data_IF_588308217345
#
_entry.id   IF_588308217345
#
_cell.length_a   1.000
_cell.length_b   1.000
_cell.length_c   1.000
_cell.angle_alpha   90.00
_cell.angle_beta   90.00
_cell.angle_gamma   90.00
#
_symmetry.space_group_name_H-M   'P 1'
#
loop_
_entity.id
_entity.type
_entity.pdbx_description
1 polymer ?
#
# COMPACT_ATOMS: atom_id res chain seq x y z
N UNK A 1 2.83 22.88 -18.57
CA UNK A 1 2.30 21.67 -19.54
C UNK A 1 3.30 20.51 -19.40
N UNK A 2 4.13 19.82 -18.19
CA UNK A 2 5.03 18.92 -17.90
C UNK A 2 4.97 18.02 -16.71
N UNK A 3 3.69 18.30 -16.21
CA UNK A 3 3.16 17.31 -15.54
C UNK A 3 2.83 15.87 -15.41
N UNK A 4 2.19 15.75 -16.59
CA UNK A 4 1.32 14.45 -17.11
C UNK A 4 2.53 13.14 -16.97
N UNK A 5 3.30 12.43 -16.10
CA UNK A 5 4.21 11.71 -16.29
C UNK A 5 4.64 10.72 -15.08
N UNK A 6 4.60 11.78 -14.06
CA UNK A 6 5.38 10.99 -12.85
C UNK A 6 5.31 8.99 -12.54
N UNK A 7 3.93 8.93 -12.67
CA UNK A 7 3.96 7.49 -12.11
C UNK A 7 4.42 6.48 -13.55
N UNK A 8 4.07 6.90 -14.54
CA UNK A 8 4.48 6.18 -15.78
C UNK A 8 6.07 6.32 -15.52
N UNK A 9 6.75 7.69 -15.72
CA UNK A 9 8.11 7.70 -15.35
C UNK A 9 8.52 6.60 -14.25
N UNK A 10 7.98 6.44 -13.08
CA UNK A 10 8.37 5.58 -12.11
C UNK A 10 8.16 4.48 -12.01
N UNK A 11 7.14 3.69 -13.66
CA UNK A 11 7.17 2.27 -14.13
C UNK A 11 8.61 1.66 -14.89
N UNK A 12 8.98 2.90 -15.50
CA UNK A 12 9.97 2.92 -16.60
C UNK A 12 11.36 2.70 -15.67
N UNK A 13 11.53 3.85 -15.06
CA UNK A 13 13.07 3.65 -13.94
C UNK A 13 12.88 2.09 -13.03
N UNK A 14 11.98 1.76 -12.82
CA UNK A 14 12.14 0.14 -12.18
C UNK A 14 12.70 -0.63 -13.41
N UNK A 15 12.22 -0.77 -15.01
CA UNK A 15 12.91 -1.44 -15.63
C UNK A 15 14.02 -1.43 -15.77
N UNK A 16 14.80 -0.47 -15.81
CA UNK A 16 16.55 -0.27 -15.79
C UNK A 16 17.51 -0.70 -14.79
N UNK A 17 16.65 -0.53 -13.57
CA UNK A 17 17.53 -1.24 -12.09
C UNK A 17 17.39 -2.39 -11.60
N UNK A 18 16.78 -3.28 -12.44
CA UNK A 18 16.63 -4.63 -11.48
C UNK A 18 18.16 -5.13 -11.74
N UNK A 19 18.46 -5.76 -12.61
CA UNK A 19 19.70 -6.71 -12.83
C UNK A 19 21.23 -6.59 -12.06
N UNK A 20 21.10 -5.37 -12.05
CA UNK A 20 22.73 -4.47 -11.31
C UNK A 20 22.14 -4.85 -9.90
N UNK A 21 21.17 -4.74 -9.47
CA UNK A 21 21.03 -4.44 -8.37
C UNK A 21 20.93 -5.88 -7.70
N UNK A 22 20.45 -7.01 -7.56
CA UNK A 22 20.42 -8.73 -7.95
C UNK A 22 22.03 -9.28 -7.41
N UNK A 23 22.57 -8.80 -8.05
CA UNK A 23 24.38 -9.13 -7.96
C UNK A 23 24.99 -8.95 -6.56
N UNK A 24 24.57 -7.45 -6.45
CA UNK A 24 25.22 -6.84 -4.98
C UNK A 24 24.13 -7.34 -3.77
N UNK A 25 22.97 -7.69 -4.03
CA UNK A 25 22.30 -8.35 -3.11
C UNK A 25 22.34 -9.22 -2.51
N UNK A 26 23.27 -10.09 -3.04
CA UNK A 26 23.34 -11.64 -2.60
C UNK A 26 24.63 -11.49 -1.66
N UNK A 27 24.97 -10.79 -1.11
CA UNK A 27 25.98 -10.52 0.21
C UNK A 27 25.96 -9.50 1.43
N UNK A 28 24.32 -9.32 1.31
CA UNK A 28 23.84 -8.28 2.32
C UNK A 28 22.85 -9.10 2.69
N UNK A 29 22.64 -9.01 4.82
CA UNK A 29 22.05 -8.98 4.65
C UNK A 29 20.03 -8.94 4.60
N UNK A 30 18.94 -8.65 5.16
CA UNK A 30 17.75 -8.18 4.70
C UNK A 30 18.11 -6.84 5.18
N UNK A 31 17.91 -6.54 6.24
CA UNK A 31 18.19 -5.09 6.21
C UNK A 31 19.06 -4.34 5.88
N UNK A 32 20.29 -4.63 5.58
CA UNK A 32 21.53 -3.71 4.81
C UNK A 32 21.01 -4.37 2.92
N UNK A 33 19.60 -4.98 2.42
CA UNK A 33 19.22 -5.10 1.41
C UNK A 33 18.02 -3.68 1.02
N UNK A 34 17.23 -3.87 2.09
CA UNK A 34 16.19 -3.25 2.46
C UNK A 34 16.57 -1.54 2.93
N UNK A 35 17.56 -1.29 3.13
CA UNK A 35 18.51 0.21 3.20
C UNK A 35 19.10 0.68 1.91
N UNK A 36 19.92 -0.61 1.33
CA UNK A 36 20.34 -0.58 -0.37
C UNK A 36 19.29 0.29 -0.81
N UNK A 37 18.33 -0.54 -0.98
CA UNK A 37 17.40 -0.39 -1.97
C UNK A 37 16.13 1.06 -1.57
N UNK A 38 16.58 1.91 -0.76
CA UNK A 38 15.71 3.11 -0.20
C UNK A 38 16.93 3.90 -0.90
N UNK A 39 15.73 4.75 -1.78
CA UNK A 39 16.19 6.07 -1.58
C UNK A 39 16.96 6.98 -0.71
N UNK A 40 17.92 7.32 -1.19
CA UNK A 40 18.54 8.73 -0.65
C UNK A 40 17.37 9.74 -0.21
N UNK A 41 16.38 9.57 0.94
CA UNK A 41 15.01 10.79 0.88
C UNK A 41 16.10 11.89 0.91
N UNK A 42 16.87 12.54 1.33
CA UNK A 42 17.38 13.74 1.01
C UNK A 42 18.19 14.05 -0.77
N UNK A 43 18.28 12.70 -1.32
CA UNK A 43 18.68 12.52 -2.31
C UNK A 43 17.46 13.02 -3.56
N UNK A 44 16.42 12.35 -3.27
CA UNK A 44 15.10 12.90 -3.63
C UNK A 44 14.57 14.19 -3.52
N UNK A 45 15.19 15.14 -2.82
CA UNK A 45 13.89 16.25 -2.77
C UNK A 45 15.80 17.01 -3.12
N UNK A 46 16.73 16.83 -3.55
CA UNK A 46 17.94 17.51 -4.21
C UNK A 46 17.50 18.88 -5.31
N UNK A 47 16.37 18.62 -5.80
CA UNK A 47 15.66 19.65 -7.00
C UNK A 47 14.39 20.28 -6.30
N UNK A 48 14.00 20.36 -4.63
CA UNK A 48 13.34 20.76 -4.15
C UNK A 48 14.03 21.86 -2.74
N UNK A 49 13.55 22.69 -3.03
CA UNK A 49 14.61 23.57 -2.16
C UNK A 49 14.14 23.36 -0.41
N UNK A 50 15.12 22.87 0.44
CA UNK A 50 14.93 21.69 1.70
C UNK A 50 14.03 22.51 2.75
N UNK A 51 13.93 23.71 2.54
CA UNK A 51 13.55 24.95 3.32
C UNK A 51 11.56 24.81 3.37
N UNK A 52 11.43 23.70 2.40
CA UNK A 52 9.56 23.39 2.47
C UNK A 52 9.58 21.79 3.03
N UNK A 53 10.66 21.40 2.84
CA UNK A 53 10.59 19.69 3.60
C UNK A 53 11.28 19.13 4.53
N UNK A 54 10.31 18.50 5.93
CA UNK A 54 11.39 18.51 7.03
C UNK A 54 11.59 16.65 6.88
N UNK A 55 12.55 16.28 7.60
CA UNK A 55 12.71 14.84 7.83
C UNK A 55 12.89 14.82 9.16
N UNK A 56 11.77 13.87 9.87
CA UNK A 56 12.42 13.10 11.07
C UNK A 56 13.11 11.76 11.30
N UNK A 57 13.99 11.18 11.83
CA UNK A 57 14.36 9.58 11.67
C UNK A 57 13.92 9.04 13.19
N UNK A 58 13.38 8.18 13.29
CA UNK A 58 13.12 7.01 14.27
C UNK A 58 13.76 6.27 14.55
N UNK A 59 15.36 6.45 15.54
CA UNK A 59 16.46 5.30 15.66
C UNK A 59 16.01 3.78 16.23
N UNK A 60 14.73 3.86 16.92
CA UNK A 60 14.51 2.76 17.83
C UNK A 60 13.31 2.26 17.22
N UNK A 61 12.88 0.80 17.12
CA UNK A 61 11.58 0.26 16.68
C UNK A 61 10.73 0.89 17.78
N UNK A 62 9.27 1.61 17.35
CA UNK A 62 8.46 2.01 18.07
C UNK A 62 6.95 2.07 17.50
N UNK A 63 6.23 1.85 18.46
CA UNK A 63 4.74 2.15 17.69
C UNK A 63 4.08 3.30 16.95
N UNK A 64 3.75 3.74 15.71
CA UNK A 64 2.70 5.13 15.68
C UNK A 64 2.54 5.95 16.64
N UNK A 65 1.44 5.16 17.41
CA UNK A 65 1.02 5.73 18.20
C UNK A 65 1.63 6.46 19.58
N UNK A 66 3.23 5.98 20.21
CA UNK A 66 3.85 6.33 21.06
C UNK A 66 4.60 8.03 20.62
N UNK A 67 4.76 7.38 19.09
CA UNK A 67 5.79 8.54 18.91
C UNK A 67 4.43 9.96 17.99
N UNK A 68 3.23 9.39 17.90
CA UNK A 68 2.12 10.62 17.98
C UNK A 68 0.81 10.59 18.72
N UNK A 69 0.98 10.58 20.37
CA UNK A 69 -0.32 10.76 20.80
C UNK A 69 -0.96 12.09 20.47
N UNK A 70 -2.12 12.04 20.61
CA UNK A 70 -3.21 12.66 20.08
C UNK A 70 -2.13 14.50 20.68
N UNK A 71 -2.21 14.69 22.19
CA UNK A 71 -1.30 16.18 21.75
C UNK A 71 -0.49 16.65 21.24
N UNK A 72 0.57 15.65 20.39
CA UNK A 72 1.10 15.84 19.57
C UNK A 72 0.57 16.18 18.12
N UNK A 73 -0.39 15.03 18.36
CA UNK A 73 -1.05 15.62 16.66
C UNK A 73 -2.28 16.71 16.17
N UNK A 74 -2.90 17.31 17.37
CA UNK A 74 -3.65 18.17 17.69
C UNK A 74 -2.44 19.86 17.26
N UNK A 75 -1.52 19.61 17.81
CA UNK A 75 -0.06 20.54 16.75
C UNK A 75 0.05 20.78 15.46
N UNK A 76 -0.34 19.35 15.00
CA UNK A 76 -0.41 19.39 13.12
C UNK A 76 -0.83 20.85 12.73
N UNK A 77 -0.35 21.24 11.83
CA UNK A 77 -0.66 22.14 10.87
C UNK A 77 -1.94 21.88 9.44
N UNK A 78 -2.00 22.29 8.78
CA UNK A 78 -2.91 22.01 7.19
C UNK A 78 -1.54 22.01 6.26
N UNK A 79 -0.78 20.56 6.65
CA UNK A 79 0.25 20.47 5.81
C UNK A 79 0.49 18.38 5.40
N UNK A 80 0.84 18.23 4.72
CA UNK A 80 1.46 17.08 4.12
C UNK A 80 2.53 16.19 5.45
N UNK A 81 2.02 15.28 5.92
CA UNK A 81 2.72 14.16 6.55
C UNK A 81 2.76 13.12 6.28
N UNK A 82 4.37 12.50 5.97
CA UNK A 82 4.49 11.27 5.35
C UNK A 82 4.76 10.28 6.43
N UNK A 83 4.18 9.22 6.49
CA UNK A 83 4.85 8.24 7.69
C UNK A 83 5.48 7.18 7.25
N UNK A 84 6.46 6.91 7.25
CA UNK A 84 7.19 5.69 6.44
C UNK A 84 6.97 4.50 7.51
N UNK A 85 6.65 3.75 7.79
CA UNK A 85 6.69 2.52 8.43
C UNK A 85 5.89 1.56 8.16
N UNK A 86 7.21 0.01 8.64
CA UNK A 86 6.91 -0.95 8.40
C UNK A 86 5.47 -1.53 8.11
N UNK A 87 5.25 -3.00 8.19
CA UNK A 87 3.99 -3.29 8.53
C UNK A 87 3.97 -3.90 10.04
N UNK A 88 3.13 -3.90 10.71
CA UNK A 88 3.13 -4.47 11.99
C UNK A 88 3.12 -3.23 12.71
N UNK A 89 3.60 -1.62 12.63
CA UNK A 89 4.14 -0.96 13.39
C UNK A 89 2.71 0.00 14.06
N UNK A 90 1.58 -0.75 13.41
CA UNK A 90 0.36 0.12 14.46
C UNK A 90 -0.36 1.17 13.60
N UNK A 91 -0.37 1.19 12.42
CA UNK A 91 -0.35 2.14 11.34
C UNK A 91 -2.08 2.38 11.61
N UNK A 92 -3.15 1.16 10.98
CA UNK A 92 -4.06 1.24 10.99
C UNK A 92 -4.71 1.65 12.80
N UNK A 93 -3.93 0.95 13.34
CA UNK A 93 -4.40 1.33 14.74
C UNK A 93 -4.84 2.96 15.20
N UNK A 94 -3.51 3.18 15.20
CA UNK A 94 -3.04 4.47 15.11
C UNK A 94 -4.70 5.64 14.55
N UNK A 95 -5.06 5.09 13.32
CA UNK A 95 -6.12 5.65 12.90
C UNK A 95 -7.03 5.64 13.13
N UNK A 96 -7.76 4.06 13.81
CA UNK A 96 -8.97 3.88 13.69
C UNK A 96 -8.59 4.03 15.28
N UNK A 97 -7.76 4.89 16.48
CA UNK A 97 -8.09 5.24 17.80
C UNK A 97 -7.71 6.42 17.78
N UNK A 98 -6.66 6.63 17.48
CA UNK A 98 -5.88 7.62 18.19
C UNK A 98 -6.20 9.07 17.30
N UNK A 99 -7.02 9.39 15.98
CA UNK A 99 -7.03 9.75 15.16
C UNK A 99 -8.47 9.84 15.40
N UNK A 100 -9.22 9.01 15.49
CA UNK A 100 -10.65 8.90 15.39
C UNK A 100 -11.16 9.29 16.74
N UNK A 101 -10.43 8.89 17.55
CA UNK A 101 -10.68 9.85 19.23
C UNK A 101 -10.93 11.17 19.43
N UNK A 102 -9.61 11.67 18.75
CA UNK A 102 -9.49 13.10 18.23
C UNK A 102 -10.52 13.95 17.55
N UNK A 103 -11.00 13.20 16.27
CA UNK A 103 -12.08 13.44 15.56
C UNK A 103 -13.67 13.74 16.46
N UNK A 104 -13.53 12.77 17.11
CA UNK A 104 -14.81 12.60 18.05
C UNK A 104 -14.94 13.45 19.01
N UNK A 105 -13.51 13.63 19.83
CA UNK A 105 -13.44 15.00 20.61
C UNK A 105 -14.15 16.65 20.31
N UNK A 106 -12.85 16.84 18.53
CA UNK A 106 -13.26 17.88 18.43
C UNK A 106 -14.81 17.96 17.21
N UNK A 107 -15.04 17.27 17.28
CA UNK A 107 -16.61 16.61 16.43
C UNK A 107 -15.99 17.53 14.81
N UNK A 108 -14.93 16.39 14.79
CA UNK A 108 -14.87 17.22 13.33
C UNK A 108 -14.81 15.37 12.70
N UNK A 109 -14.22 15.46 10.82
CA UNK A 109 -14.39 14.23 10.65
C UNK A 109 -13.23 14.18 9.74
N UNK A 110 -12.25 12.84 8.97
CA UNK A 110 -11.87 12.42 8.45
C UNK A 110 -12.00 11.67 7.40
N UNK A 111 -11.30 12.30 6.13
CA UNK A 111 -11.45 10.96 4.72
C UNK A 111 -10.59 10.11 4.81
N UNK A 112 -10.60 8.41 5.15
CA UNK A 112 -9.59 7.94 4.90
C UNK A 112 -10.02 6.91 3.43
N UNK A 113 -8.47 6.93 2.83
CA UNK A 113 -8.58 6.01 1.56
C UNK A 113 -7.78 5.24 1.74
N UNK A 114 -8.25 4.18 1.04
CA UNK A 114 -7.46 2.91 0.77
C UNK A 114 -7.11 2.38 -0.72
N UNK A 115 -5.68 1.91 -1.21
CA UNK A 115 -5.93 1.25 -2.35
C UNK A 115 -6.43 -0.12 -3.12
N UNK A 116 -7.22 -0.75 -1.86
CA UNK A 116 -7.63 -1.82 -2.15
C UNK A 116 -9.14 -2.56 -1.20
N UNK A 117 -9.74 -2.75 -1.77
CA UNK A 117 -11.34 -3.49 -0.89
C UNK A 117 -11.02 -3.92 -0.03
N UNK A 118 -10.08 -5.23 0.50
CA UNK A 118 -9.88 -5.87 1.31
C UNK A 118 -9.39 -5.07 2.93
N UNK A 119 -8.76 -4.38 2.25
CA UNK A 119 -7.85 -3.15 3.14
C UNK A 119 -9.33 -2.27 3.83
N UNK A 120 -9.50 -2.13 2.98
CA UNK A 120 -11.08 -0.85 3.13
C UNK A 120 -12.37 -1.40 4.27
N UNK A 121 -12.48 -2.66 3.92
CA UNK A 121 -13.25 -3.47 4.70
C UNK A 121 -12.39 -3.72 5.94
N UNK A 122 -11.87 -3.75 6.06
CA UNK A 122 -10.51 -4.20 7.53
C UNK A 122 -11.28 -3.13 8.23
N UNK A 123 -10.58 -1.41 7.57
CA UNK A 123 -10.58 -0.51 8.15
C UNK A 123 -12.19 0.06 8.49
N UNK A 124 -13.48 -0.15 7.75
CA UNK A 124 -15.10 -0.27 7.85
C UNK A 124 -15.42 -1.21 9.14
N UNK A 125 -14.67 -2.38 9.00
CA UNK A 125 -15.03 -3.42 10.31
C UNK A 125 -14.84 -3.21 11.98
N UNK A 126 -13.05 -2.34 11.75
CA UNK A 126 -12.33 -2.27 13.06
C UNK A 126 -13.25 -0.69 13.43
N UNK A 127 -13.47 0.06 12.55
CA UNK A 127 -14.11 1.22 13.20
C UNK A 127 -16.05 1.43 13.04
N UNK A 128 -16.76 0.66 12.89
CA UNK A 128 -17.61 -0.05 13.45
C UNK A 128 -17.65 -1.01 14.87
N UNK A 129 -16.45 -1.63 14.60
CA UNK A 129 -16.73 -2.96 16.34
C UNK A 129 -16.39 -1.76 17.48
N UNK A 130 -15.50 -0.06 17.02
CA UNK A 130 -15.22 0.46 18.32
C UNK A 130 -16.43 1.86 18.63
N UNK A 131 -16.80 1.92 17.39
CA UNK A 131 -17.86 3.49 17.42
C UNK A 131 -18.99 3.03 16.85
N UNK A 132 -19.42 2.29 15.85
CA UNK A 132 -20.65 1.80 15.61
C UNK A 132 -21.47 0.61 15.84
N UNK A 133 -21.22 -0.19 16.80
CA UNK A 133 -21.29 -1.72 16.79
C UNK A 133 -22.55 -2.36 16.38
N UNK A 134 -23.69 -1.19 16.42
CA UNK A 134 -25.33 -1.57 15.87
C UNK A 134 -24.98 -2.15 14.09
N UNK A 135 -24.28 -1.47 13.61
CA UNK A 135 -23.72 -1.54 12.25
C UNK A 135 -23.69 -2.86 11.94
N UNK A 136 -22.57 -3.72 12.60
CA UNK A 136 -22.19 -5.07 12.46
C UNK A 136 -23.12 -6.05 12.56
N UNK A 137 -24.09 -5.68 13.30
CA UNK A 137 -25.36 -6.62 13.47
C UNK A 137 -26.82 -6.31 12.91
N UNK A 138 -26.74 -5.41 11.99
CA UNK A 138 -27.89 -4.75 11.28
C UNK A 138 -27.37 -4.94 9.88
N UNK A 139 -25.91 -5.20 9.30
CA UNK A 139 -25.15 -5.30 7.56
C UNK A 139 -24.98 -5.87 7.60
N UNK A 140 -24.88 -6.75 5.93
CA UNK A 140 -24.87 -8.02 5.36
C UNK A 140 -23.31 -7.37 4.88
N UNK A 141 -22.27 -8.38 4.74
CA UNK A 141 -21.12 -8.29 4.27
C UNK A 141 -21.09 -6.66 3.09
N UNK A 142 -22.07 -7.04 2.28
CA UNK A 142 -22.40 -5.81 0.88
C UNK A 142 -22.99 -4.53 1.22
N UNK A 143 -24.00 -4.43 2.32
CA UNK A 143 -24.03 -3.80 3.64
C UNK A 143 -22.81 -3.22 4.30
N UNK A 144 -21.99 -3.13 4.74
CA UNK A 144 -21.08 -2.84 5.16
C UNK A 144 -20.15 -2.13 4.16
N UNK A 145 -19.89 -3.39 2.68
CA UNK A 145 -19.58 -2.00 1.58
C UNK A 145 -19.67 -1.12 0.66
N UNK A 146 -21.12 -0.92 1.10
CA UNK A 146 -21.50 0.61 0.77
C UNK A 146 -21.87 1.21 1.01
N UNK A 147 -21.82 1.34 2.55
CA UNK A 147 -21.87 2.30 3.86
C UNK A 147 -20.51 2.92 3.98
N UNK A 148 -20.12 4.03 3.69
CA UNK A 148 -18.99 4.44 3.58
C UNK A 148 -18.65 5.63 5.13
N UNK A 149 -19.70 5.87 5.91
CA UNK A 149 -19.83 6.45 7.46
C UNK A 149 -19.42 5.47 8.08
N UNK A 150 -18.09 5.87 9.14
CA UNK A 150 -17.99 4.88 10.20
C UNK A 150 -17.66 5.62 11.10
N UNK A 151 -18.05 6.07 12.85
CA UNK A 151 -18.07 6.60 13.39
C UNK A 151 -17.36 8.16 13.20
N UNK A 152 -16.05 8.43 13.12
CA UNK A 152 -15.98 10.00 12.97
C UNK A 152 -15.34 10.09 10.96
N UNK A 153 -15.26 9.19 10.53
CA UNK A 153 -14.49 8.73 9.46
C UNK A 153 -15.33 8.65 7.83
N UNK A 154 -15.47 9.14 6.94
CA UNK A 154 -15.80 8.25 5.98
C UNK A 154 -14.60 7.36 5.44
N UNK A 155 -14.98 6.34 4.74
CA UNK A 155 -13.80 5.24 4.36
C UNK A 155 -14.46 5.04 2.94
N UNK A 156 -13.20 5.11 1.87
CA UNK A 156 -13.29 4.50 0.78
C UNK A 156 -12.14 3.56 0.37
N UNK A 157 -12.47 2.94 -0.72
CA UNK A 157 -11.25 2.32 -1.70
C UNK A 157 -11.15 3.47 -2.84
N UNK A 158 -9.84 3.51 -3.14
CA UNK A 158 -9.57 4.54 -4.29
C UNK A 158 -10.35 4.23 -5.74
N UNK A 159 -10.91 2.86 -5.58
CA UNK A 159 -11.49 2.41 -6.84
C UNK A 159 -12.97 3.00 -6.66
N UNK A 160 -13.95 3.03 -5.47
CA UNK A 160 -14.49 3.51 -5.43
C UNK A 160 -14.76 5.42 -5.96
N UNK A 161 -13.53 6.30 -6.12
CA UNK A 161 -12.86 7.69 -6.50
C UNK A 161 -13.70 7.85 -8.28
N UNK A 162 -13.41 6.29 -8.80
CA UNK A 162 -13.56 6.63 -10.23
C UNK A 162 -14.79 7.05 -10.66
N UNK A 163 -15.98 7.20 -9.39
CA UNK A 163 -17.31 8.40 -10.20
C UNK A 163 -17.10 9.65 -10.06
N UNK A 164 -17.42 10.10 -10.45
CA UNK A 164 -17.39 11.41 -10.53
C UNK A 164 -18.53 12.22 -9.68
N UNK A 165 -19.56 11.27 -9.29
CA UNK A 165 -20.32 11.79 -8.43
C UNK A 165 -20.11 11.45 -6.83
N UNK A 166 -19.39 10.74 -6.48
CA UNK A 166 -18.48 10.28 -5.29
C UNK A 166 -17.30 11.39 -4.84
N UNK A 167 -16.81 12.03 -5.75
CA UNK A 167 -15.75 13.16 -5.94
C UNK A 167 -16.63 14.57 -5.67
N UNK A 168 -17.98 14.46 -6.08
CA UNK A 168 -18.76 15.53 -6.13
C UNK A 168 -18.99 15.69 -4.49
N UNK A 169 -19.40 14.42 -3.61
CA UNK A 169 -20.40 14.16 -2.34
C UNK A 169 -19.01 14.69 -1.22
N UNK A 170 -17.62 14.74 -1.72
CA UNK A 170 -16.34 14.93 -1.17
C UNK A 170 -16.20 16.38 -0.66
N UNK A 171 -16.39 16.88 -1.60
CA UNK A 171 -16.44 18.52 -2.13
C UNK A 171 -17.17 19.14 -1.18
N UNK A 172 -18.19 19.12 -1.10
CA UNK A 172 -19.04 19.60 -0.16
C UNK A 172 -19.16 19.12 1.77
N UNK A 173 -18.17 18.94 1.91
CA UNK A 173 -17.88 17.88 3.31
C UNK A 173 -16.52 18.59 3.46
N UNK A 174 -16.36 19.09 4.71
CA UNK A 174 -14.94 19.75 5.44
C UNK A 174 -14.18 18.47 6.17
N UNK A 175 -13.18 18.12 5.44
CA UNK A 175 -12.34 17.13 6.60
C UNK A 175 -11.65 18.00 7.53
N UNK A 176 -11.35 17.62 8.82
CA UNK A 176 -9.78 17.82 9.39
C UNK A 176 -8.76 17.16 8.69
N UNK A 177 -8.49 15.68 8.55
CA UNK A 177 -7.98 14.98 8.23
C UNK A 177 -8.14 14.77 6.81
N UNK A 178 -7.11 14.12 5.93
CA UNK A 178 -7.72 13.48 4.81
C UNK A 178 -6.10 12.19 4.71
N UNK A 179 -6.50 10.95 5.09
CA UNK A 179 -5.83 9.86 5.51
C UNK A 179 -5.38 9.02 4.16
N UNK A 180 -4.25 8.84 3.47
CA UNK A 180 -4.07 7.84 2.58
C UNK A 180 -3.37 6.49 2.69
N UNK A 181 -3.92 5.32 3.14
CA UNK A 181 -3.09 3.95 3.84
C UNK A 181 -2.37 3.84 2.35
N UNK A 182 -1.27 3.00 2.63
CA UNK A 182 -0.30 2.34 1.61
C UNK A 182 -0.42 3.36 0.36
N UNK A 183 -0.33 4.49 0.08
CA UNK A 183 -0.31 5.28 -0.45
C UNK A 183 0.73 5.09 -1.89
N UNK A 184 1.80 3.88 -1.60
CA UNK A 184 2.47 4.06 -2.72
C UNK A 184 1.77 2.77 -4.08
N UNK A 185 0.66 2.38 -3.47
CA UNK A 185 -0.29 1.46 -4.16
C UNK A 185 -0.64 1.95 -5.25
N UNK A 186 -0.98 3.54 -5.40
CA UNK A 186 -1.62 4.23 -6.20
C UNK A 186 -0.63 4.32 -7.90
N UNK A 187 0.61 4.31 -7.44
CA UNK A 187 1.53 4.22 -8.29
C UNK A 187 0.99 3.07 -9.03
N UNK A 188 1.17 1.99 -8.26
CA UNK A 188 0.95 0.76 -8.85
C UNK A 188 -0.31 0.18 -9.78
N UNK A 189 -1.43 0.75 -9.51
CA UNK A 189 -2.74 1.12 -9.95
C UNK A 189 -2.46 1.58 -11.08
N UNK A 190 -1.79 2.59 -11.39
CA UNK A 190 -1.52 3.70 -12.22
C UNK A 190 -1.28 2.69 -13.95
N UNK A 191 -0.50 1.57 -13.35
CA UNK A 191 -0.05 1.21 -14.56
C UNK A 191 -0.99 0.21 -15.18
N UNK A 192 -2.68 -0.23 -14.49
CA UNK A 192 -4.01 -0.51 -15.14
C UNK A 192 -5.11 0.48 -15.16
N UNK A 193 -4.97 1.68 -14.36
CA UNK A 193 -6.07 2.76 -14.36
C UNK A 193 -5.53 4.30 -14.67
N UNK A 194 -5.28 4.64 -15.94
CA UNK A 194 -4.70 5.88 -16.48
C UNK A 194 -5.42 6.78 -15.55
N UNK A 195 -6.27 7.11 -14.47
CA UNK A 195 -6.96 7.75 -14.57
C UNK A 195 -6.49 8.15 -12.63
N UNK A 196 -5.56 7.21 -12.49
CA UNK A 196 -5.44 7.37 -10.93
C UNK A 196 -4.74 8.56 -10.31
N UNK A 197 -3.73 9.08 -11.47
CA UNK A 197 -2.76 9.82 -10.91
C UNK A 197 -3.97 11.22 -11.01
N UNK A 198 -4.52 11.33 -11.98
CA UNK A 198 -5.58 12.44 -12.02
C UNK A 198 -6.54 12.30 -10.77
N UNK A 199 -7.24 11.03 -10.32
CA UNK A 199 -8.22 11.19 -9.18
C UNK A 199 -7.21 11.42 -7.80
N UNK A 200 -5.34 11.06 -7.77
CA UNK A 200 -5.23 11.55 -6.63
C UNK A 200 -5.19 13.12 -6.62
N UNK A 201 -4.32 13.48 -7.50
CA UNK A 201 -4.13 14.68 -7.47
C UNK A 201 -5.69 15.66 -7.16
N UNK A 202 -6.66 15.49 -7.76
CA UNK A 202 -7.94 16.08 -7.60
C UNK A 202 -7.96 15.68 -6.25
N UNK A 203 -8.29 14.69 -5.86
CA UNK A 203 -8.75 14.11 -4.03
C UNK A 203 -7.97 15.23 -3.30
N UNK A 204 -6.41 15.50 -3.31
CA UNK A 204 -5.84 16.11 -2.26
C UNK A 204 -6.45 17.80 -2.73
N UNK A 205 -6.38 18.64 -3.88
CA UNK A 205 -6.99 19.44 -3.88
C UNK A 205 -8.16 19.79 -3.51
N UNK A 206 -9.25 19.15 -3.89
CA UNK A 206 -10.77 18.74 -3.55
C UNK A 206 -10.87 18.76 -1.51
N UNK A 207 -10.72 17.77 -1.24
CA UNK A 207 -10.42 17.48 -0.32
C UNK A 207 -9.52 17.77 0.80
N UNK A 208 -8.02 17.74 0.26
CA UNK A 208 -7.26 18.05 1.07
C UNK A 208 -6.87 19.00 1.35
N UNK A 209 -6.72 19.98 0.57
CA UNK A 209 -6.53 21.66 0.67
C UNK A 209 -6.59 22.00 2.34
N UNK A 210 -7.61 22.45 2.88
CA UNK A 210 -7.86 22.56 4.37
C UNK A 210 -7.92 21.24 5.68
N UNK A 211 -7.13 20.30 5.19
CA UNK A 211 -6.93 19.16 5.74
C UNK A 211 -5.39 18.89 6.24
N UNK A 212 -5.56 18.06 7.24
CA UNK A 212 -4.26 17.64 7.86
C UNK A 212 -4.05 16.35 6.73
N UNK A 213 -3.20 16.24 5.87
CA UNK A 213 -2.86 15.37 4.62
C UNK A 213 -1.59 13.99 5.00
N UNK A 214 -2.21 13.11 5.67
CA UNK A 214 -1.13 12.30 6.19
C UNK A 214 -1.54 11.00 5.06
N UNK A 215 0.08 10.31 5.12
CA UNK A 215 0.42 9.53 3.80
C UNK A 215 0.98 8.40 4.75
N UNK A 216 0.51 7.20 4.37
CA UNK A 216 1.11 6.11 5.26
C UNK A 216 1.28 4.95 4.00
N UNK A 217 2.87 5.01 4.36
CA UNK A 217 3.28 3.70 3.73
C UNK A 217 4.47 3.05 4.20
N UNK A 218 4.89 1.65 3.89
CA UNK A 218 6.21 0.84 4.39
C UNK A 218 7.39 0.96 2.90
N UNK A 219 6.54 1.85 1.49
CA UNK A 219 7.61 1.52 0.60
C UNK A 219 6.76 3.10 -0.39
N UNK A 220 7.95 3.73 0.71
CA UNK A 220 8.20 5.64 0.28
C UNK A 220 8.57 5.67 -1.37
N UNK A 221 9.14 4.53 -2.19
CA UNK A 221 10.25 5.08 -2.88
C UNK A 221 9.71 5.24 -4.51
N UNK A 222 8.42 4.91 -4.54
CA UNK A 222 8.05 5.29 -6.01
C UNK A 222 6.91 6.28 -5.85
N UNK A 223 6.44 7.15 -5.00
CA UNK A 223 5.40 8.10 -4.65
C UNK A 223 6.27 9.48 -3.88
N UNK A 224 7.12 9.11 -3.03
CA UNK A 224 7.53 10.34 -2.43
C UNK A 224 7.49 11.51 -3.63
N UNK A 225 8.32 11.72 -4.44
CA UNK A 225 8.31 12.87 -5.32
C UNK A 225 6.85 13.24 -5.85
N UNK A 226 5.87 12.62 -6.12
CA UNK A 226 4.56 12.73 -6.54
C UNK A 226 3.59 13.61 -5.60
N UNK A 227 3.93 12.88 -3.81
CA UNK A 227 3.08 13.60 -3.07
C UNK A 227 4.31 15.31 -2.67
N UNK A 228 5.24 15.52 -3.13
CA UNK A 228 6.07 16.47 -2.48
C UNK A 228 5.41 17.13 -3.58
N UNK A 229 5.41 17.38 -5.12
CA UNK A 229 4.62 18.22 -5.81
C UNK A 229 2.87 18.43 -5.83
N UNK A 230 2.63 17.31 -5.60
CA UNK A 230 1.15 17.71 -5.31
C UNK A 230 1.11 18.71 -3.76
N UNK A 231 2.12 18.79 -3.08
CA UNK A 231 1.84 19.35 -2.01
C UNK A 231 2.24 20.74 -1.98
N UNK A 232 2.93 20.70 -3.06
CA UNK A 232 3.69 22.42 -3.69
C UNK A 232 2.31 22.87 -4.38
N UNK A 233 1.68 22.50 -5.20
CA UNK A 233 0.38 22.83 -5.49
C UNK A 233 -0.40 23.28 -4.80
N UNK A 234 -0.97 22.05 -3.73
CA UNK A 234 -2.37 22.91 -2.38
C UNK A 234 -2.00 23.54 -2.22
N UNK A 235 -0.94 24.12 -2.01
CA UNK A 235 -0.69 25.18 -0.63
C UNK A 235 0.58 26.15 -1.52
N UNK A 236 -0.04 26.83 -2.46
CA UNK A 236 0.24 27.44 -4.07
C UNK A 236 1.13 29.29 -3.06
N UNK A 237 0.23 29.54 -2.00
CA UNK A 237 0.18 31.00 -1.61
C UNK A 237 1.83 30.90 -0.44
N UNK A 238 2.74 31.42 -0.09
CA UNK A 238 3.83 31.88 1.04
C UNK A 238 2.65 32.60 2.21
N UNK A 239 2.21 31.66 2.90
CA UNK A 239 1.42 32.36 4.26
C UNK A 239 2.85 32.81 5.32
N UNK A 240 3.13 34.01 5.13
CA UNK A 240 4.56 34.19 6.60
C UNK A 240 3.45 33.22 8.04
N UNK A 241 4.21 32.39 8.51
CA UNK A 241 4.33 31.52 9.52
C UNK A 241 5.01 32.44 10.51
N UNK A 242 5.30 33.14 11.48
CA UNK A 242 5.85 33.79 12.33
C UNK A 242 5.68 32.45 14.04
N UNK A 243 7.07 33.41 14.43
CA UNK A 243 6.98 32.17 16.01
C UNK A 243 6.25 33.30 16.90
N UNK A 244 6.36 33.09 18.53
CA UNK A 244 5.96 33.69 19.78
C UNK A 244 6.80 35.10 19.44
N UNK A 245 8.07 35.48 18.94
CA UNK A 245 8.90 36.55 19.16
C UNK A 245 9.21 37.14 17.51
N UNK A 246 7.75 36.51 17.26
CA UNK A 246 7.74 37.51 15.69
C UNK A 246 8.74 36.80 14.34
N UNK A 247 9.59 36.11 14.54
CA UNK A 247 10.55 35.52 13.83
C UNK A 247 9.99 34.52 12.42
N UNK A 248 10.52 35.06 11.16
CA UNK A 248 9.76 34.22 10.30
C UNK A 248 9.91 32.57 10.52
N UNK A 249 8.85 31.85 10.87
CA UNK A 249 8.77 30.32 10.42
C UNK A 249 9.10 29.80 8.90
N UNK A 250 10.07 28.75 8.82
CA UNK A 250 10.24 28.19 7.89
C UNK A 250 8.86 27.91 7.42
N UNK A 251 8.70 27.79 6.15
CA UNK A 251 7.20 27.41 5.64
C UNK A 251 7.24 26.23 4.81
N UNK A 252 6.87 24.89 6.10
CA UNK A 252 7.37 23.67 6.02
C UNK A 252 5.88 22.99 5.47
N UNK A 253 5.77 22.74 3.87
CA UNK A 253 4.69 21.79 3.50
C UNK A 253 4.36 20.38 3.53
N UNK A 254 5.97 19.76 4.15
CA UNK A 254 5.46 18.24 4.06
C UNK A 254 6.87 17.82 5.17
N UNK A 255 6.07 17.01 6.23
CA UNK A 255 6.93 16.12 7.29
C UNK A 255 6.59 15.35 7.02
N UNK A 256 7.98 14.51 6.87
CA UNK A 256 8.63 13.14 6.79
C UNK A 256 8.63 12.54 7.84
N UNK A 257 8.14 11.56 8.13
CA UNK A 257 8.73 10.24 9.38
C UNK A 257 8.85 9.19 8.90
N UNK A 258 10.62 8.50 9.65
CA UNK A 258 10.87 7.68 8.53
C UNK A 258 11.01 6.63 10.02
N UNK A 259 10.33 5.59 10.29
CA UNK A 259 10.42 4.94 11.32
C UNK A 259 11.43 3.85 10.92
N UNK A 260 12.48 3.68 12.55
CA UNK A 260 13.01 1.90 12.41
C UNK A 260 12.66 1.40 11.83
N UNK A 261 13.06 0.49 10.52
CA UNK A 261 12.52 -1.38 10.68
C UNK A 261 13.23 -2.03 11.73
N UNK A 262 12.34 -3.16 11.66
CA UNK A 262 13.34 -4.64 12.22
C UNK A 262 12.48 -5.55 10.92
N UNK A 263 13.56 -6.19 11.11
CA UNK A 263 13.67 -7.71 9.90
C UNK A 263 14.53 -8.35 10.61
N UNK A 264 15.18 -8.52 11.68
CA UNK A 264 16.15 -9.08 12.81
C UNK A 264 15.38 -10.54 12.54
N UNK A 265 14.41 -10.76 12.44
CA UNK A 265 13.87 -11.87 12.73
C UNK A 265 13.31 -12.97 11.40
N UNK A 266 14.09 -12.29 9.75
CA UNK A 266 14.45 -12.76 9.02
C UNK A 266 15.25 -13.46 8.89
N UNK A 267 14.96 -15.00 8.18
CA UNK A 267 16.30 -15.64 7.59
C UNK A 267 15.85 -15.39 6.21
N UNK A 268 16.75 -14.82 5.43
CA UNK A 268 16.63 -14.84 3.69
C UNK A 268 17.65 -15.91 3.11
N UNK A 269 16.95 -16.86 2.78
CA UNK A 269 17.48 -17.87 1.43
C UNK A 269 16.91 -17.38 -0.11
N UNK A 270 18.07 -17.64 -0.70
CA UNK A 270 17.99 -17.10 -2.21
C UNK A 270 18.06 -18.74 -2.91
N UNK A 271 17.29 -19.08 -3.99
CA UNK A 271 17.51 -19.64 -4.66
C UNK A 271 16.79 -19.91 -6.54
N UNK A 272 17.36 -20.39 -7.36
CA UNK A 272 16.90 -20.32 -8.40
C UNK A 272 16.14 -21.47 -9.03
N UNK A 273 16.27 -22.70 -8.86
CA UNK A 273 15.60 -23.64 -9.31
C UNK A 273 14.53 -23.72 -8.26
N UNK A 274 13.06 -23.87 -8.77
CA UNK A 274 11.84 -24.12 -8.30
C UNK A 274 11.40 -25.83 -7.67
N UNK A 275 12.47 -26.77 -8.09
CA UNK A 275 12.74 -27.84 -7.95
C UNK A 275 12.92 -28.33 -6.29
N UNK A 276 14.18 -27.55 -6.20
CA UNK A 276 14.79 -27.66 -4.88
C UNK A 276 14.20 -26.91 -3.55
N UNK A 277 13.09 -26.11 -3.67
CA UNK A 277 12.34 -25.73 -2.95
C UNK A 277 11.26 -26.19 -2.78
N UNK A 278 10.88 -27.08 -3.76
CA UNK A 278 9.74 -28.09 -3.25
C UNK A 278 9.91 -29.12 -2.75
N UNK A 279 11.39 -30.02 -3.31
CA UNK A 279 11.45 -30.96 -2.09
C UNK A 279 11.67 -30.16 -1.06
N UNK A 280 12.23 -29.51 -0.59
CA UNK A 280 12.14 -28.79 0.96
C UNK A 280 10.62 -28.45 1.48
N UNK A 281 9.95 -28.06 1.15
CA UNK A 281 8.52 -28.02 1.09
C UNK A 281 7.24 -29.41 1.36
N UNK A 282 8.03 -30.66 0.35
CA UNK A 282 7.21 -31.73 0.68
C UNK A 282 8.13 -32.04 1.92
N UNK A 283 9.25 -32.19 2.36
CA UNK A 283 9.79 -32.63 3.80
C UNK A 283 9.81 -31.82 5.28
N UNK A 284 8.87 -30.75 4.31
CA UNK A 284 8.93 -29.89 5.86
C UNK A 284 7.45 -30.30 6.48
N UNK A 285 8.59 -30.26 8.17
CA UNK A 285 6.94 -30.59 9.51
C UNK A 285 6.18 -30.29 9.16
N UNK A 286 4.78 -31.02 9.57
CA UNK A 286 3.41 -31.15 9.26
C UNK A 286 2.84 -29.89 10.84
N UNK A 287 3.74 -29.75 11.62
CA UNK A 287 3.99 -28.50 12.46
C UNK A 287 3.95 -26.88 12.24
N UNK A 288 4.84 -26.83 10.67
CA UNK A 288 5.57 -25.67 10.08
C UNK A 288 4.33 -25.54 9.37
N UNK A 289 4.02 -23.93 8.71
CA UNK A 289 3.46 -24.08 7.85
C UNK A 289 3.61 -22.54 6.53
N UNK A 290 3.45 -22.52 5.66
CA UNK A 290 4.07 -21.89 4.82
C UNK A 290 3.23 -20.98 3.79
N UNK A 291 3.61 -19.61 3.66
CA UNK A 291 2.64 -18.84 2.77
C UNK A 291 3.99 -18.39 1.81
N UNK A 292 3.22 -18.98 0.23
CA UNK A 292 3.56 -18.95 -1.04
C UNK A 292 2.87 -18.28 -1.62
N UNK A 293 3.57 -17.32 -2.30
CA UNK A 293 3.63 -15.96 -3.58
C UNK A 293 4.27 -16.40 -4.84
N UNK A 294 3.00 -16.81 -5.54
CA UNK A 294 3.45 -16.62 -6.80
C UNK A 294 3.06 -16.37 -8.37
N UNK A 295 3.76 -16.25 -9.60
CA UNK A 295 3.62 -15.30 -10.31
C UNK A 295 2.17 -15.26 -10.91
N UNK A 296 1.53 -16.45 -11.10
CA UNK A 296 0.76 -16.29 -11.94
C UNK A 296 -0.36 -17.45 -11.52
N UNK A 297 -1.78 -17.55 -11.72
CA UNK A 297 -2.70 -18.87 -11.54
C UNK A 297 -2.01 -20.24 -12.24
N UNK A 298 -1.52 -20.38 -12.90
CA UNK A 298 -0.82 -21.54 -13.44
C UNK A 298 -0.20 -21.90 -12.56
N UNK A 299 0.67 -21.35 -11.76
CA UNK A 299 1.87 -22.07 -11.01
C UNK A 299 1.20 -22.08 -10.07
N UNK A 300 0.50 -21.18 -9.55
CA UNK A 300 -0.21 -21.34 -8.12
C UNK A 300 -1.01 -23.17 -8.25
N UNK A 301 -1.97 -23.66 -9.22
CA UNK A 301 -2.36 -24.82 -9.21
C UNK A 301 -1.49 -26.00 -9.38
N UNK A 302 -0.33 -25.88 -10.34
CA UNK A 302 0.99 -26.89 -10.48
C UNK A 302 1.77 -27.15 -8.57
N UNK A 303 1.59 -25.85 -8.55
CA UNK A 303 1.85 -25.83 -6.56
C UNK A 303 1.33 -26.92 -5.71
N UNK A 304 -0.56 -26.29 -5.74
CA UNK A 304 -1.26 -27.23 -4.68
C UNK A 304 -1.06 -28.21 -5.40
N UNK A 305 -1.00 -28.73 -6.76
CA UNK A 305 -1.25 -30.23 -7.56
C UNK A 305 0.01 -30.72 -6.40
N UNK A 306 1.38 -30.14 -6.71
CA UNK A 306 2.78 -30.66 -6.25
C UNK A 306 2.78 -31.11 -4.99
N UNK A 307 1.94 -30.27 -4.03
CA UNK A 307 2.11 -30.11 -2.39
C UNK A 307 0.97 -31.13 -2.03
N UNK A 308 -0.14 -31.81 -2.96
CA UNK A 308 -1.45 -31.99 -2.51
C UNK A 308 -2.42 -31.32 -1.95
N UNK A 309 -3.69 -31.77 -2.21
CA UNK A 309 -4.92 -30.91 -2.28
C UNK A 309 -5.17 -30.72 -0.30
N UNK A 310 -4.55 -31.84 0.23
CA UNK A 310 -4.89 -32.23 1.89
C UNK A 310 -3.96 -30.96 2.67
N UNK A 311 -2.88 -30.68 2.16
CA UNK A 311 -1.51 -30.43 2.64
C UNK A 311 -2.04 -28.37 2.27
N UNK A 312 -2.18 -28.14 0.85
CA UNK A 312 -1.87 -26.73 -0.02
C UNK A 312 -3.45 -26.30 -0.17
N UNK A 313 -4.04 -24.86 -0.38
CA UNK A 313 -5.07 -24.62 -0.57
C UNK A 313 -4.72 -23.62 -1.77
N UNK A 314 -4.58 -22.87 -2.82
CA UNK A 314 -4.20 -22.07 -3.68
C UNK A 314 -5.67 -21.40 -3.85
N UNK A 315 -5.17 -19.53 -3.84
CA UNK A 315 -6.69 -18.86 -3.50
C UNK A 315 -5.60 -17.62 -4.35
N UNK A 316 -6.54 -17.30 -5.37
CA UNK A 316 -6.08 -16.00 -6.20
C UNK A 316 -7.18 -14.69 -6.23
N UNK A 317 -7.69 -13.81 -6.85
CA UNK A 317 -8.23 -12.72 -6.76
C UNK A 317 -9.70 -13.09 -7.16
N UNK A 318 -9.90 -14.33 -7.86
CA UNK A 318 -11.53 -14.59 -8.78
C UNK A 318 -11.70 -15.75 -7.83
N UNK A 319 -11.14 -16.76 -7.41
CA UNK A 319 -11.64 -17.76 -6.93
C UNK A 319 -12.29 -17.84 -5.32
N UNK A 320 -11.36 -16.45 -4.38
CA UNK A 320 -11.55 -16.39 -3.47
C UNK A 320 -12.74 -15.92 -3.02
N UNK A 321 -13.81 -15.20 -4.39
CA UNK A 321 -14.86 -15.33 -4.08
C UNK A 321 -16.34 -16.31 -4.71
N UNK A 322 -15.46 -16.88 -5.06
CA UNK A 322 -16.64 -18.37 -5.60
C UNK A 322 -16.35 -19.67 -4.99
N UNK A 323 -15.25 -20.20 -5.35
CA UNK A 323 -14.78 -21.56 -4.91
C UNK A 323 -14.12 -21.94 -3.46
N UNK A 324 -13.55 -20.54 -3.01
CA UNK A 324 -12.52 -20.51 -1.98
C UNK A 324 -13.23 -19.27 -0.73
N UNK A 325 -14.36 -19.11 -1.06
CA UNK A 325 -15.29 -17.85 -0.54
C UNK A 325 -15.18 -18.14 0.97
N UNK A 326 -14.66 -19.28 1.23
CA UNK A 326 -15.72 -19.80 2.72
C UNK A 326 -13.89 -19.86 3.70
N UNK A 327 -13.13 -20.58 3.34
CA UNK A 327 -11.62 -20.79 3.34
C UNK A 327 -11.09 -18.92 3.77
N UNK A 328 -11.68 -18.19 2.56
CA UNK A 328 -10.75 -16.66 2.21
C UNK A 328 -11.69 -16.50 3.29
N UNK A 329 -12.96 -15.94 3.58
CA UNK A 329 -13.56 -16.00 4.93
C UNK A 329 -12.76 -15.99 6.86
N UNK A 330 -12.89 -17.34 6.63
CA UNK A 330 -11.97 -17.91 8.01
C UNK A 330 -10.37 -17.22 7.88
N UNK A 331 -9.73 -17.09 6.52
CA UNK A 331 -8.58 -16.72 6.81
C UNK A 331 -8.78 -15.23 7.17
N UNK A 332 -9.82 -14.22 6.93
CA UNK A 332 -10.09 -12.77 7.12
C UNK A 332 -10.14 -12.69 8.83
N UNK A 333 -11.27 -13.74 9.08
CA UNK A 333 -11.50 -14.06 11.07
C UNK A 333 -10.88 -14.36 11.62
N UNK A 334 -10.23 -15.59 11.53
CA UNK A 334 -9.51 -16.06 12.37
C UNK A 334 -7.85 -15.66 11.80
N UNK A 335 -7.48 -14.89 10.91
CA UNK A 335 -5.80 -14.90 10.73
C UNK A 335 -4.95 -15.81 10.75
N UNK A 336 -5.00 -17.03 10.30
CA UNK A 336 -4.62 -18.40 10.53
C UNK A 336 -4.67 -18.75 9.08
N UNK A 337 -3.80 -19.79 8.49
CA UNK A 337 -3.49 -20.57 7.98
C UNK A 337 -4.49 -21.90 7.75
N UNK A 338 -5.44 -22.60 7.26
CA UNK A 338 -6.11 -24.22 8.22
C UNK A 338 -5.21 -25.05 7.77
N UNK A 339 -4.93 -25.01 5.98
CA UNK A 339 -3.49 -25.78 5.43
C UNK A 339 -2.20 -24.96 6.18
N UNK A 340 -1.52 -26.58 5.80
CA UNK A 340 -0.40 -26.75 5.85
C UNK A 340 0.40 -25.49 4.93
N UNK A 341 -0.22 -25.26 3.94
CA UNK A 341 0.36 -24.29 2.50
C UNK A 341 -0.91 -23.53 2.08
N UNK A 342 -0.44 -21.95 2.75
CA UNK A 342 -1.62 -21.14 1.77
C UNK A 342 -0.93 -20.26 0.20
N UNK A 343 -1.07 -20.86 -1.18
CA UNK A 343 -0.60 -19.78 -2.14
C UNK A 343 -1.52 -19.52 -2.78
N UNK A 344 -0.83 -18.19 -3.16
CA UNK A 344 -1.40 -17.15 -3.61
C UNK A 344 -0.99 -16.12 -4.66
N UNK A 345 -1.36 -15.37 -5.16
CA UNK A 345 -0.95 -14.35 -5.72
C UNK A 345 -1.19 -13.01 -5.41
N UNK A 346 -0.01 -11.92 -6.25
CA UNK A 346 -0.24 -10.86 -5.43
C UNK A 346 -1.42 -10.17 -4.75
N UNK A 347 -2.84 -10.71 -5.12
CA UNK A 347 -3.58 -10.03 -3.91
C UNK A 347 -3.37 -10.04 -2.83
N UNK A 348 -3.05 -11.12 -2.14
CA UNK A 348 -3.07 -10.73 -0.70
C UNK A 348 -1.83 -9.48 -0.15
N UNK A 349 -0.77 -9.20 -1.41
CA UNK A 349 -0.05 -7.79 -0.99
C UNK A 349 -0.70 -6.71 -0.28
N UNK A 350 -1.72 -6.89 -0.35
CA UNK A 350 -2.31 -5.61 0.52
C UNK A 350 -3.95 -6.46 1.21
N UNK A 351 -4.07 -5.33 2.28
CA UNK A 351 -4.95 -6.11 3.57
C UNK A 351 -5.12 -7.08 4.10
N UNK A 352 -4.45 -8.30 3.88
CA UNK A 352 -4.84 -9.90 4.80
C UNK A 352 -3.43 -10.01 5.59
N UNK A 353 -4.01 -9.59 6.83
CA UNK A 353 -2.92 -10.40 8.25
C UNK A 353 -3.04 -11.53 8.34
N UNK A 354 -1.76 -12.36 8.78
CA UNK A 354 -1.56 -13.48 9.32
C UNK A 354 -0.74 -13.86 10.80
N UNK A 355 -1.75 -14.17 11.81
CA UNK A 355 -1.31 -14.31 13.17
C UNK A 355 -1.12 -15.83 13.40
N UNK A 356 -0.09 -16.36 12.53
CA UNK A 356 -0.06 -17.87 12.73
C UNK A 356 1.59 -18.40 13.14
N UNK A 357 1.51 -18.66 14.58
CA UNK A 357 3.00 -19.06 14.94
C UNK A 357 3.21 -20.02 13.87
N UNK A 358 2.17 -20.73 13.43
CA UNK A 358 3.19 -22.20 13.09
C UNK A 358 3.27 -21.77 11.66
N UNK A 359 2.97 -20.45 11.38
CA UNK A 359 3.59 -20.06 9.93
C UNK A 359 5.32 -19.89 10.08
N UNK A 360 5.99 -20.49 9.36
CA UNK A 360 7.56 -19.97 9.79
C UNK A 360 8.25 -20.20 8.20
N UNK A 361 7.47 -20.40 7.09
CA UNK A 361 8.18 -20.20 5.50
C UNK A 361 7.44 -18.72 5.10
N UNK A 362 8.37 -18.18 4.38
CA UNK A 362 7.31 -17.38 3.57
C UNK A 362 8.37 -17.78 1.79
N UNK A 363 7.52 -17.65 1.49
CA UNK A 363 8.51 -18.20 -0.42
C UNK A 363 7.56 -17.02 -1.17
N UNK A 364 8.70 -16.53 -1.83
CA UNK A 364 8.66 -15.37 -2.90
C UNK A 364 9.21 -15.56 -4.34
N UNK A 365 8.31 -15.91 -5.04
CA UNK A 365 8.80 -16.02 -6.84
C UNK A 365 8.23 -14.29 -7.55
N UNK A 366 9.25 -13.92 -7.96
CA UNK A 366 9.51 -12.81 -8.65
C UNK A 366 9.27 -11.48 -7.91
N UNK A 367 9.65 -11.49 -6.64
CA UNK A 367 9.29 -10.41 -6.29
C UNK A 367 10.22 -8.87 -5.94
N UNK A 368 9.40 -7.44 -6.73
CA UNK A 368 10.75 -6.72 -6.40
C UNK A 368 10.97 -6.34 -4.53
N UNK A 369 11.69 -5.77 -4.44
CA UNK A 369 12.30 -5.30 -3.28
C UNK A 369 11.08 -4.71 -2.27
N UNK A 370 9.81 -4.39 -3.09
CA UNK A 370 9.02 -3.20 -2.23
C UNK A 370 7.87 -4.52 -2.28
N UNK A 371 7.66 -6.05 -3.33
CA UNK A 371 6.60 -6.86 -2.75
C UNK A 371 7.45 -7.40 -2.03
N UNK A 372 8.73 -7.79 -1.19
CA UNK A 372 9.16 -8.68 -0.66
C UNK A 372 8.81 -7.93 0.70
N UNK A 373 9.33 -6.34 0.69
CA UNK A 373 8.59 -5.71 2.04
C UNK A 373 6.97 -6.12 2.33
N UNK A 374 6.47 -5.93 1.31
CA UNK A 374 4.41 -5.93 1.35
C UNK A 374 3.99 -7.82 1.64
N UNK A 375 4.69 -8.53 1.21
CA UNK A 375 4.64 -9.90 1.05
C UNK A 375 4.92 -10.33 2.54
N UNK A 376 5.98 -10.25 2.98
CA UNK A 376 6.54 -10.41 4.30
C UNK A 376 5.72 -9.95 5.39
N UNK A 377 5.70 -8.71 5.11
CA UNK A 377 4.45 -8.08 6.62
C UNK A 377 3.06 -8.22 6.76
N UNK A 378 2.87 -9.29 5.72
CA UNK A 378 1.66 -10.44 5.67
C UNK A 378 1.72 -11.22 7.04
N UNK A 379 3.17 -11.42 7.29
CA UNK A 379 3.08 -12.35 8.31
C UNK A 379 3.12 -11.75 10.03
N UNK A 380 2.16 -11.67 10.29
CA UNK A 380 2.86 -10.71 11.67
C UNK A 380 3.37 -12.08 13.13
N UNK A 381 4.68 -11.39 13.34
CA UNK A 381 5.65 -11.81 14.34
C UNK A 381 5.43 -11.73 15.40
N UNK A 382 5.48 -12.61 16.77
CA UNK A 382 5.28 -12.37 17.59
C UNK A 382 6.60 -12.81 18.99
N UNK A 383 7.11 -12.12 19.53
CA UNK A 383 8.24 -12.93 20.46
C UNK A 383 9.53 -13.20 19.26
N UNK A 384 10.16 -13.59 19.57
CA UNK A 384 11.78 -13.83 19.02
C UNK A 384 11.64 -15.01 17.78
N UNK A 385 10.32 -15.77 17.32
CA UNK A 385 10.20 -16.05 16.36
C UNK A 385 11.22 -15.80 15.31
N UNK A 386 11.59 -16.73 14.38
CA UNK A 386 12.27 -16.77 13.00
C UNK A 386 11.28 -17.32 12.01
N UNK A 387 11.46 -16.21 11.06
CA UNK A 387 11.09 -16.91 9.41
C UNK A 387 11.80 -17.25 8.22
N UNK A 388 11.68 -18.17 8.06
CA UNK A 388 12.50 -18.46 6.41
C UNK A 388 11.82 -17.98 5.38
N UNK A 389 12.77 -16.78 4.91
CA UNK A 389 12.45 -15.98 3.86
C UNK A 389 12.83 -16.95 2.18
N UNK A 390 12.17 -17.58 1.38
CA UNK A 390 12.73 -17.95 0.31
C UNK A 390 12.13 -16.80 -0.98
N UNK A 391 13.41 -16.19 -1.75
CA UNK A 391 13.21 -15.13 -2.57
C UNK A 391 14.07 -16.19 -3.63
N UNK A 392 13.25 -16.06 -4.90
CA UNK A 392 13.43 -16.35 -6.10
C UNK A 392 14.22 -15.79 -7.09
N UNK A 393 15.70 -16.29 -7.07
CA UNK A 393 16.52 -15.31 -7.85
C UNK A 393 16.16 -15.54 -9.65
N UNK A 394 15.61 -14.54 -9.99
CA UNK A 394 14.96 -14.21 -11.43
C UNK A 394 15.81 -14.51 -12.33
N UNK A 395 15.06 -15.75 -13.17
CA UNK A 395 16.16 -16.22 -14.75
C UNK A 395 16.70 -14.79 -15.57
N UNK A 396 17.08 -14.59 -16.47
CA UNK A 396 16.98 -13.56 -17.35
C UNK A 396 15.95 -13.56 -18.74
N UNK A 397 15.62 -14.80 -18.62
CA UNK A 397 14.15 -15.13 -19.44
C UNK A 397 13.08 -14.33 -19.00
N UNK A 398 12.62 -14.62 -17.31
CA UNK A 398 11.76 -13.85 -16.73
C UNK A 398 11.92 -12.92 -16.67
N UNK A 399 12.95 -11.67 -16.64
CA UNK A 399 13.46 -10.55 -16.25
C UNK A 399 12.93 -9.64 -17.90
N UNK A 400 13.69 -10.51 -18.96
CA UNK A 400 12.87 -10.43 -20.24
C UNK A 400 11.47 -9.99 -20.47
N UNK A 401 10.62 -11.27 -19.61
CA UNK A 401 9.06 -10.64 -19.65
C UNK A 401 8.19 -10.24 -18.54
N UNK A 402 9.10 -9.79 -17.95
CA UNK A 402 8.66 -8.47 -17.01
C UNK A 402 8.97 -7.30 -17.63
N UNK A 403 10.16 -7.14 -18.23
CA UNK A 403 10.11 -5.65 -19.33
C UNK A 403 8.83 -5.74 -20.23
N UNK A 404 8.64 -7.22 -21.05
CA UNK A 404 7.71 -6.90 -21.83
C UNK A 404 7.06 -6.53 -21.53
N UNK A 405 6.13 -7.03 -19.93
CA UNK A 405 4.79 -6.65 -19.58
C UNK A 405 4.73 -5.13 -19.58
N UNK A 406 5.96 -4.63 -18.72
CA UNK A 406 6.15 -3.35 -18.40
C UNK A 406 6.16 -2.15 -19.96
N UNK A 407 6.65 -2.85 -20.92
CA UNK A 407 6.74 -2.37 -22.39
C UNK A 407 4.67 -2.28 -23.16
N UNK A 408 4.08 -3.11 -22.80
CA UNK A 408 2.68 -3.22 -22.93
C UNK A 408 2.28 -2.34 -22.36
N UNK A 409 2.30 -2.52 -20.83
CA UNK A 409 1.38 -1.22 -20.22
C UNK A 409 1.99 0.05 -20.75
N UNK A 410 3.18 0.44 -20.62
CA UNK A 410 3.28 1.48 -21.50
C UNK A 410 2.81 2.49 -23.52
N UNK A 411 2.70 0.79 -23.79
CA UNK A 411 2.33 0.88 -24.85
C UNK A 411 0.35 1.61 -24.73
N UNK A 412 -0.42 0.44 -23.57
CA UNK A 412 -1.42 1.00 -23.46
C UNK A 412 -1.83 2.54 -22.80
N UNK A 413 -0.95 2.83 -21.77
CA UNK A 413 -0.92 4.05 -21.32
C UNK A 413 -0.93 5.21 -22.32
N UNK A 414 0.04 5.19 -23.40
CA UNK A 414 0.20 5.81 -24.29
C UNK A 414 -0.94 6.10 -25.19
N UNK A 415 -2.01 4.60 -25.95
CA UNK A 415 -3.18 4.63 -26.31
C UNK A 415 -4.54 5.52 -25.73
N UNK A 416 -4.13 4.95 -24.35
CA UNK A 416 -5.23 5.97 -23.65
C UNK A 416 -5.03 6.99 -23.50
N UNK A 417 -3.84 7.78 -23.74
CA UNK A 417 -3.59 9.48 -23.28
C UNK A 417 -4.08 10.25 -24.62
N UNK A 418 -4.02 9.33 -25.65
CA UNK A 418 -4.57 9.57 -27.47
C UNK A 418 -5.65 9.95 -27.52
N UNK A 419 -6.49 8.70 -27.13
CA UNK A 419 -7.72 8.54 -26.97
C UNK A 419 -8.42 9.97 -25.61
N UNK A 420 -7.77 10.29 -24.76
CA UNK A 420 -8.10 11.07 -24.28
C UNK A 420 -8.38 12.52 -24.46
N UNK A 421 -6.83 12.45 -25.41
CA UNK A 421 -6.18 14.53 -25.84
C UNK A 421 -7.96 14.30 -27.00
N UNK A 422 -8.15 13.41 -28.03
CA UNK A 422 -9.08 13.62 -28.87
C UNK A 422 -10.46 13.57 -28.07
N UNK A 423 -10.87 12.84 -27.25
CA UNK A 423 -11.91 13.48 -26.38
C UNK A 423 -12.38 15.14 -26.45
N UNK A 424 -11.00 15.27 -25.38
CA UNK A 424 -10.80 16.60 -24.95
C UNK A 424 -10.57 17.50 -26.23
N UNK A 425 -10.40 17.34 -26.83
CA UNK A 425 -10.37 18.40 -28.42
C UNK A 425 -12.10 17.95 -28.95
N UNK A 426 -12.91 16.87 -29.09
CA UNK A 426 -14.27 17.10 -29.56
C UNK A 426 -15.26 17.43 -28.19
N UNK A 427 -15.18 18.18 -27.38
CA UNK A 427 -16.02 18.48 -26.59
C UNK A 427 -16.98 17.44 -25.68
N UNK A 428 -16.27 16.26 -25.19
CA UNK A 428 -17.26 15.65 -24.69
C UNK A 428 -16.78 15.97 -23.34
N UNK A 429 -17.42 16.66 -22.14
CA UNK A 429 -17.15 16.81 -21.22
C UNK A 429 -17.80 16.07 -20.03
N UNK A 430 -18.15 14.84 -20.49
CA UNK A 430 -18.71 13.52 -19.43
C UNK A 430 -17.35 12.28 -19.32
N UNK A 431 -17.07 12.13 -18.02
CA UNK A 431 -15.80 11.13 -17.98
C UNK A 431 -16.76 9.89 -18.30
N UNK A 432 -16.56 8.86 -19.50
CA UNK A 432 -16.72 7.51 -19.71
C UNK A 432 -16.96 6.77 -18.14
N UNK A 433 -17.86 5.92 -18.52
CA UNK A 433 -18.01 5.01 -17.35
C UNK A 433 -16.83 3.42 -17.72
N UNK A 434 -16.33 3.86 -16.13
CA UNK A 434 -15.51 2.70 -16.35
C UNK A 434 -15.44 1.87 -17.19
N UNK A 435 -14.15 1.55 -18.37
CA UNK A 435 -14.52 0.11 -19.00
C UNK A 435 -14.26 -0.92 -18.01
N UNK A 436 -14.95 -1.87 -17.59
CA UNK A 436 -14.28 -2.99 -16.95
C UNK A 436 -13.87 -4.02 -18.13
N UNK A 437 -12.54 -3.60 -18.21
CA UNK A 437 -11.90 -4.80 -18.80
C UNK A 437 -11.94 -6.49 -18.31
N UNK A 438 -12.94 -7.06 -18.83
CA UNK A 438 -12.58 -8.67 -18.49
C UNK A 438 -11.69 -8.88 -19.22
N UNK A 439 -10.71 -9.40 -18.60
CA UNK A 439 -9.42 -10.19 -18.86
C UNK A 439 -10.23 -11.78 -18.51
N UNK A 440 -10.60 -12.02 -19.68
CA UNK A 440 -10.88 -13.11 -20.70
C UNK A 440 -9.37 -14.08 -20.64
#
# INVERSE_FOLDING_TARGET
>A
MATGNYFYRKILERKGNYTLKVKILKKMTLNERIDYLQPDIYRIFKDFTNEHVRVYNAFAKQYISNMFPKDKVKKWTNDGYVIIAQTGTGKSTWVTRTIAEMLLEDRATGLLITPRVALTMQYKRELAKLYCPELLEELTEQGIHKQHEYGPFDVYSLQEFLSAAKVRAIKSKRYEFVILDEVHAFVGDAAFNPFTEKIFRLLLQEAGRQAKRVYLTATPEIILDEIAQVEEEITPEFIPRYDSLGWPKPNIRLTIFRFARDYGYVQPIFFQAEEEILGKMESLSGEKRGLIFVRSVKQGLEWQAKLGDQRAVFMNAQNKRTEREDEFNELLRYQKIDKQFLIVTRFMDVGVNVHDLQLKVVILFHAFPEDVVQMLGRKRVAGNEVVQLYIEIPSIGALKQEVGKLENAEAEIGRNRELLKNRVIMGISELPHPFYMQMT
#
